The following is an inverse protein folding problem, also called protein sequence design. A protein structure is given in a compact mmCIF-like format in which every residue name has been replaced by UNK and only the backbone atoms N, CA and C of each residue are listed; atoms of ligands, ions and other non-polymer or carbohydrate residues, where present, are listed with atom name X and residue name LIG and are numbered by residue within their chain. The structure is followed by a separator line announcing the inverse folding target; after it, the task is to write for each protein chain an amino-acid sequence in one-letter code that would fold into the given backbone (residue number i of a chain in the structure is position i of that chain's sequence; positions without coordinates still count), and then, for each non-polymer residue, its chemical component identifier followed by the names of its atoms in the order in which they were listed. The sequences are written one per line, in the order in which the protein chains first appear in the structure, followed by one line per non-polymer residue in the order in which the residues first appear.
data_IF_130671070853
#
_entry.id   IF_130671070853
#
_cell.length_a   1.000
_cell.length_b   1.000
_cell.length_c   1.000
_cell.angle_alpha   90.00
_cell.angle_beta   90.00
_cell.angle_gamma   90.00
#
_symmetry.space_group_name_H-M   'P 1'
#
loop_
_entity.id
_entity.type
_entity.pdbx_description
1 polymer ?
#
# COMPACT_ATOMS: atom_id res chain seq x y z
N UNK A 1 -19.01 -62.25 6.52
CA UNK A 1 -18.60 -61.62 7.98
C UNK A 1 -17.27 -60.46 7.19
N UNK A 2 -16.40 -60.80 6.90
CA UNK A 2 -15.35 -60.24 6.17
C UNK A 2 -15.40 -58.82 5.19
N UNK A 3 -15.87 -58.71 4.51
CA UNK A 3 -16.90 -58.01 3.69
C UNK A 3 -17.97 -56.47 4.42
N UNK A 4 -18.68 -56.88 5.03
CA UNK A 4 -19.57 -55.98 6.04
C UNK A 4 -18.33 -55.13 6.61
N UNK A 5 -17.28 -55.85 7.53
CA UNK A 5 -16.37 -54.77 8.21
C UNK A 5 -15.50 -54.39 7.66
N UNK A 6 -15.37 -54.71 5.65
CA UNK A 6 -14.62 -53.67 4.72
C UNK A 6 -14.90 -52.44 4.52
N UNK A 7 -16.67 -53.06 4.09
CA UNK A 7 -17.37 -51.66 4.12
C UNK A 7 -17.27 -50.50 4.82
N UNK A 8 -18.01 -51.09 6.47
CA UNK A 8 -18.03 -50.30 7.79
C UNK A 8 -16.47 -49.21 7.36
N UNK A 9 -15.48 -49.87 7.69
CA UNK A 9 -14.29 -49.65 7.85
C UNK A 9 -13.82 -48.48 6.57
N UNK A 10 -14.62 -48.40 5.54
CA UNK A 10 -14.08 -47.43 4.41
C UNK A 10 -15.24 -46.26 4.45
N UNK A 11 -16.71 -47.00 4.89
CA UNK A 11 -17.73 -45.06 5.12
C UNK A 11 -16.73 -44.79 6.47
N UNK A 12 -16.81 -44.96 7.40
CA UNK A 12 -16.04 -44.34 8.42
C UNK A 12 -14.44 -43.31 8.06
N UNK A 13 -13.90 -44.12 7.13
CA UNK A 13 -12.66 -43.29 6.47
C UNK A 13 -13.20 -42.41 5.84
N UNK A 14 -13.76 -42.37 4.84
CA UNK A 14 -14.71 -41.31 3.86
C UNK A 14 -15.77 -40.25 4.71
N UNK A 15 -15.99 -40.57 5.67
CA UNK A 15 -17.01 -39.43 6.40
C UNK A 15 -16.21 -38.39 7.31
N UNK A 16 -14.86 -39.17 7.49
CA UNK A 16 -13.92 -38.58 8.05
C UNK A 16 -13.07 -37.56 7.35
N UNK A 17 -12.66 -37.78 6.60
CA UNK A 17 -12.21 -37.34 5.18
C UNK A 17 -13.32 -36.18 4.45
N UNK A 18 -14.30 -36.22 4.49
CA UNK A 18 -15.46 -35.23 4.40
C UNK A 18 -15.27 -34.37 5.37
N UNK A 19 -15.26 -34.55 6.92
CA UNK A 19 -15.02 -33.44 7.74
C UNK A 19 -14.06 -32.92 8.09
N UNK A 20 -12.91 -33.55 7.74
CA UNK A 20 -11.37 -32.88 7.51
C UNK A 20 -11.61 -32.00 6.19
N UNK A 21 -12.48 -32.24 5.43
CA UNK A 21 -12.62 -30.92 4.13
C UNK A 21 -13.43 -30.32 4.52
N UNK A 22 -14.86 -30.20 4.99
CA UNK A 22 -15.89 -28.93 5.24
C UNK A 22 -14.79 -28.36 6.25
N UNK A 23 -14.02 -28.78 7.29
CA UNK A 23 -13.10 -28.20 8.74
C UNK A 23 -12.40 -27.11 7.49
N UNK A 24 -11.30 -27.72 6.70
CA UNK A 24 -10.77 -26.36 6.03
C UNK A 24 -10.92 -25.73 5.33
N UNK A 25 -12.80 -26.06 4.84
CA UNK A 25 -13.79 -25.44 3.60
C UNK A 25 -13.49 -23.89 4.66
N UNK A 26 -13.88 -23.69 6.34
CA UNK A 26 -14.63 -23.37 7.28
C UNK A 26 -13.24 -22.65 7.32
N UNK A 27 -11.91 -22.88 7.66
CA UNK A 27 -10.97 -22.11 8.10
C UNK A 27 -10.57 -21.50 6.92
N UNK A 28 -10.92 -21.66 5.89
CA UNK A 28 -10.74 -20.34 4.40
C UNK A 28 -11.51 -19.59 4.49
N UNK A 29 -12.92 -19.73 4.93
CA UNK A 29 -14.09 -18.76 4.93
C UNK A 29 -13.67 -18.03 6.11
N UNK A 30 -13.12 -18.33 7.37
CA UNK A 30 -13.16 -17.47 7.93
C UNK A 30 -11.86 -16.49 8.25
N UNK A 31 -11.00 -17.24 7.61
CA UNK A 31 -9.90 -16.52 7.04
C UNK A 31 -10.09 -15.26 5.97
N UNK A 32 -10.67 -15.69 4.87
CA UNK A 32 -11.46 -14.77 3.76
C UNK A 32 -11.71 -13.72 4.66
N UNK A 33 -13.20 -14.00 5.38
CA UNK A 33 -13.77 -12.97 6.76
C UNK A 33 -12.81 -12.50 7.48
N UNK A 34 -11.74 -12.50 8.24
CA UNK A 34 -10.86 -11.89 8.87
C UNK A 34 -9.80 -10.96 8.12
N UNK A 35 -9.62 -11.55 6.82
CA UNK A 35 -8.81 -10.49 5.77
C UNK A 35 -9.61 -9.52 5.37
N UNK A 36 -11.12 -9.63 5.05
CA UNK A 36 -12.04 -8.39 4.56
C UNK A 36 -12.42 -7.56 5.40
N UNK A 37 -12.46 -7.38 6.80
CA UNK A 37 -13.05 -6.89 7.54
C UNK A 37 -11.92 -6.81 8.90
N UNK A 38 -11.10 -7.03 8.80
CA UNK A 38 -9.74 -6.66 9.86
C UNK A 38 -8.64 -6.55 9.55
N UNK A 39 -7.79 -6.83 8.56
CA UNK A 39 -6.68 -6.66 7.69
C UNK A 39 -6.67 -4.87 7.20
N UNK A 40 -5.36 -4.39 7.38
CA UNK A 40 -5.31 -2.97 7.56
C UNK A 40 -6.25 -2.59 5.83
N UNK A 41 -6.09 -3.65 4.50
CA UNK A 41 -6.37 -3.08 3.37
C UNK A 41 -7.62 -3.44 3.82
N UNK A 42 -8.28 -4.45 4.15
CA UNK A 42 -9.69 -4.51 4.20
C UNK A 42 -10.49 -3.45 5.06
N UNK A 43 -9.97 -2.89 5.82
CA UNK A 43 -10.63 -2.06 6.57
C UNK A 43 -10.68 -0.74 5.86
N UNK A 44 -9.34 -0.42 4.87
CA UNK A 44 -9.69 0.58 3.95
C UNK A 44 -10.39 0.42 3.24
N UNK A 45 -10.48 -0.60 2.30
CA UNK A 45 -11.26 -1.20 1.29
C UNK A 45 -12.99 -0.81 2.16
N UNK A 46 -12.99 -1.04 3.08
CA UNK A 46 -14.38 -0.74 3.47
C UNK A 46 -14.61 1.07 4.26
N UNK A 47 -13.46 1.33 4.28
CA UNK A 47 -13.70 2.69 4.70
C UNK A 47 -14.04 3.63 3.36
N UNK A 48 -13.04 3.04 1.73
CA UNK A 48 -13.55 4.08 0.95
C UNK A 48 -14.13 3.54 0.53
N UNK A 49 -15.27 2.12 0.52
CA UNK A 49 -16.62 1.96 0.32
C UNK A 49 -17.92 2.77 1.35
N UNK A 50 -17.26 3.41 1.93
CA UNK A 50 -18.39 3.40 3.10
C UNK A 50 -18.68 2.62 3.92
N UNK A 51 -18.44 1.12 3.68
CA UNK A 51 -19.19 -0.22 4.08
C UNK A 51 -18.38 0.22 5.95
N UNK A 52 -19.68 0.57 6.50
CA UNK A 52 -19.43 0.39 8.09
C UNK A 52 -18.23 1.56 8.76
N UNK A 53 -18.01 2.41 7.83
CA UNK A 53 -17.15 3.53 7.90
C UNK A 53 -17.96 4.81 7.56
N UNK A 54 -17.65 5.87 8.45
CA UNK A 54 -18.24 7.20 8.01
C UNK A 54 -16.42 8.07 7.67
N UNK A 55 -15.95 8.39 6.41
CA UNK A 55 -15.04 8.40 6.45
C UNK A 55 -14.95 10.42 6.08
N UNK A 56 -14.08 11.45 6.30
CA UNK A 56 -14.13 12.94 6.65
C UNK A 56 -12.95 13.23 6.17
N UNK A 57 -12.89 14.14 4.82
CA UNK A 57 -11.01 14.78 4.45
C UNK A 57 -11.38 16.04 5.39
N UNK A 58 -9.90 16.11 6.30
CA UNK A 58 -9.67 16.96 6.72
C UNK A 58 -8.63 18.11 6.43
N UNK A 59 -7.89 17.82 5.69
CA UNK A 59 -6.85 19.05 4.94
C UNK A 59 -6.11 18.13 3.90
N UNK A 60 -5.57 18.78 2.88
CA UNK A 60 -4.03 18.23 2.00
C UNK A 60 -3.06 18.44 3.20
N UNK A 61 -1.94 17.36 3.09
CA UNK A 61 -0.57 17.26 3.57
C UNK A 61 0.81 17.59 2.20
N UNK A 62 1.17 18.64 2.76
CA UNK A 62 2.63 18.81 1.83
C UNK A 62 3.46 17.73 2.38
N UNK A 63 3.83 16.74 1.36
CA UNK A 63 5.37 16.03 1.83
C UNK A 63 5.94 15.98 1.09
N UNK A 64 7.40 16.68 1.88
CA UNK A 64 8.47 16.51 1.46
C UNK A 64 9.43 15.69 1.51
N UNK A 65 10.23 14.72 1.31
CA UNK A 65 11.00 13.90 1.42
C UNK A 65 12.55 14.05 0.84
N UNK A 66 13.46 13.85 1.54
CA UNK A 66 15.21 14.23 1.23
C UNK A 66 14.99 12.48 0.96
N UNK A 67 15.95 12.30 -0.11
CA UNK A 67 15.93 11.00 -0.89
C UNK A 67 17.68 10.93 -0.29
N UNK A 68 18.35 10.04 0.18
CA UNK A 68 19.80 10.50 0.56
C UNK A 68 20.37 9.98 -0.44
N UNK A 69 21.72 10.46 -0.85
CA UNK A 69 22.68 9.79 -1.90
C UNK A 69 23.02 7.90 -1.32
N UNK A 70 22.98 7.67 -0.30
CA UNK A 70 23.25 6.15 0.37
C UNK A 70 21.95 5.16 -0.22
N UNK A 71 20.97 6.13 -0.73
CA UNK A 71 19.67 5.36 -1.23
C UNK A 71 19.22 5.16 -2.74
N UNK A 72 21.05 5.16 -3.46
CA UNK A 72 20.50 5.66 -4.99
C UNK A 72 21.37 4.69 -5.77
N UNK A 73 21.40 3.64 -6.03
CA UNK A 73 22.24 2.40 -6.39
C UNK A 73 22.87 2.85 -7.98
N UNK A 74 23.62 4.43 -7.45
CA UNK A 74 24.24 4.55 -8.68
C UNK A 74 25.06 3.87 -9.56
N UNK A 75 25.90 3.20 -8.94
CA UNK A 75 27.17 2.52 -9.05
C UNK A 75 27.36 0.94 -8.44
N UNK A 76 25.63 -0.06 -8.29
CA UNK A 76 25.51 -1.09 -7.93
C UNK A 76 24.29 -1.47 -8.89
N UNK A 77 23.69 -2.67 -8.91
CA UNK A 77 22.73 -3.32 -9.49
C UNK A 77 21.79 -3.62 -8.39
N UNK A 78 22.05 -3.61 -6.88
CA UNK A 78 21.25 -3.82 -5.87
C UNK A 78 19.65 -2.39 -5.78
N UNK A 79 18.85 -3.66 -5.67
CA UNK A 79 17.55 -3.00 -5.71
C UNK A 79 17.41 -2.55 -3.84
N UNK A 80 16.75 -1.35 -3.44
CA UNK A 80 16.20 -1.07 -2.31
C UNK A 80 14.96 -1.18 -2.57
N UNK A 81 14.58 -2.02 -1.11
CA UNK A 81 12.78 -2.29 -1.22
C UNK A 81 12.73 -2.21 0.30
N UNK A 82 11.55 -1.53 0.50
CA UNK A 82 10.49 -1.53 1.97
C UNK A 82 11.87 -0.19 2.71
N UNK A 83 12.09 0.86 1.80
CA UNK A 83 13.14 1.45 2.99
C UNK A 83 12.07 2.34 3.25
N UNK A 84 11.60 2.67 4.34
CA UNK A 84 10.95 3.67 5.51
C UNK A 84 11.27 4.75 5.35
N UNK A 85 10.37 6.17 4.71
CA UNK A 85 11.31 7.51 4.63
C UNK A 85 10.28 8.59 5.94
N UNK A 86 8.95 7.76 6.07
CA UNK A 86 8.45 8.53 6.55
C UNK A 86 7.04 7.78 7.61
N UNK A 87 6.53 8.06 8.64
CA UNK A 87 5.55 7.48 9.30
C UNK A 87 4.82 8.87 10.03
N UNK A 88 3.47 9.07 9.36
CA UNK A 88 2.58 10.33 10.02
C UNK A 88 1.41 9.40 9.97
N UNK A 89 0.93 9.71 10.73
CA UNK A 89 -1.09 9.30 11.23
C UNK A 89 -0.50 7.85 11.51
N UNK A 90 -1.73 7.49 10.93
CA UNK A 90 -1.57 5.68 10.40
C UNK A 90 -0.96 5.16 8.98
N UNK A 91 -0.10 6.17 8.83
CA UNK A 91 0.07 5.79 7.81
C UNK A 91 1.79 5.67 7.52
N UNK A 92 2.79 4.80 6.80
CA UNK A 92 3.84 4.91 6.35
C UNK A 92 4.29 5.05 5.15
N UNK A 93 5.31 5.78 4.09
CA UNK A 93 5.82 6.36 3.35
C UNK A 93 6.76 5.57 3.21
N UNK A 94 6.80 4.83 2.05
CA UNK A 94 8.34 3.46 1.91
C UNK A 94 8.54 3.34 0.29
N UNK A 95 9.74 3.65 0.52
CA UNK A 95 10.54 3.79 -0.97
C UNK A 95 11.02 2.41 -1.58
N UNK A 96 11.24 2.02 -2.67
CA UNK A 96 12.02 1.31 -3.51
C UNK A 96 12.56 1.56 -4.37
N UNK A 97 14.02 1.31 -4.80
CA UNK A 97 14.37 1.85 -6.25
C UNK A 97 14.51 0.43 -7.02
N UNK A 98 14.50 0.38 -7.91
CA UNK A 98 15.07 -0.86 -8.92
C UNK A 98 15.99 0.15 -10.32
N UNK A 99 17.02 -0.46 -10.25
CA UNK A 99 17.92 -0.35 -11.29
C UNK A 99 17.64 -1.14 -12.41
N UNK A 100 17.55 -0.72 -13.72
CA UNK A 100 17.32 -1.48 -15.12
C UNK A 100 18.29 -0.63 -15.86
N UNK A 101 17.92 0.17 -17.25
CA UNK A 101 18.30 0.48 -17.77
C UNK A 101 18.43 2.23 -17.92
N UNK A 102 17.68 2.48 -16.77
CA UNK A 102 17.37 3.72 -15.51
C UNK A 102 16.83 3.45 -14.24
N UNK A 103 16.87 4.25 -13.30
CA UNK A 103 16.66 4.00 -12.10
C UNK A 103 15.37 4.38 -11.98
N UNK A 104 14.09 3.45 -11.41
CA UNK A 104 12.82 3.85 -10.83
C UNK A 104 12.57 3.85 -9.73
N UNK A 105 12.48 5.16 -9.04
CA UNK A 105 11.69 5.26 -8.31
C UNK A 105 10.57 4.96 -7.75
N UNK A 106 10.07 4.11 -6.79
CA UNK A 106 8.37 3.98 -6.19
C UNK A 106 8.22 4.51 -5.11
N UNK A 107 7.14 5.42 -4.78
CA UNK A 107 7.05 5.43 -3.14
C UNK A 107 5.55 4.88 -3.20
N UNK A 108 5.55 4.23 -2.25
CA UNK A 108 3.76 3.68 -1.51
C UNK A 108 3.44 3.88 0.05
N UNK A 109 2.37 4.68 -0.02
CA UNK A 109 1.92 5.09 1.08
C UNK A 109 1.15 4.05 1.51
N UNK A 110 1.56 3.25 2.56
CA UNK A 110 0.87 2.29 3.47
C UNK A 110 0.15 2.55 4.55
N UNK A 111 -1.03 1.93 4.39
CA UNK A 111 -1.98 2.50 5.43
C UNK A 111 -1.89 1.76 6.87
N UNK A 112 -2.20 1.88 8.10
CA UNK A 112 -1.67 1.04 9.39
C UNK A 112 -3.32 1.40 10.18
N UNK A 113 -4.51 0.80 9.10
CA UNK A 113 -5.64 0.71 10.33
C UNK A 113 -5.55 0.54 11.17
N UNK A 114 -6.65 0.92 12.28
CA UNK A 114 -7.37 0.76 13.22
C UNK A 114 -8.75 0.01 13.15
N UNK A 115 -9.06 -0.80 13.69
CA UNK A 115 -10.55 -1.13 13.58
C UNK A 115 -11.78 -0.33 13.51
N UNK A 116 -11.36 0.15 14.92
CA UNK A 116 -12.38 0.98 15.11
C UNK A 116 -12.83 2.92 14.74
N UNK A 117 -11.71 3.43 14.03
CA UNK A 117 -11.14 4.82 13.58
C UNK A 117 -9.89 4.90 13.85
N UNK A 118 -9.61 6.49 13.10
CA UNK A 118 -8.40 6.85 13.09
C UNK A 118 -7.77 8.22 11.93
N UNK A 119 -6.61 8.34 11.47
CA UNK A 119 -6.00 8.84 11.08
C UNK A 119 -5.08 8.57 9.96
N UNK A 120 -5.26 8.62 8.33
CA UNK A 120 -4.47 7.98 7.56
C UNK A 120 -4.46 9.00 6.07
N UNK A 121 -3.20 9.38 5.47
CA UNK A 121 -3.23 10.04 4.45
C UNK A 121 -3.38 8.81 3.08
N UNK A 122 -3.92 9.83 2.18
CA UNK A 122 -4.26 9.13 0.91
C UNK A 122 -3.92 9.89 -0.48
N UNK A 123 -3.70 9.04 -1.51
CA UNK A 123 -3.48 10.22 -2.72
C UNK A 123 -4.40 10.48 -3.51
N UNK A 124 -5.64 10.51 -3.11
CA UNK A 124 -6.78 11.13 -3.17
C UNK A 124 -7.93 11.60 -2.37
N UNK A 125 -8.92 12.19 -2.90
CA UNK A 125 -10.34 12.88 -1.80
C UNK A 125 -11.05 11.84 -1.49
N UNK A 126 -11.23 11.40 -0.67
CA UNK A 126 -12.36 10.53 -0.40
C UNK A 126 -13.21 11.36 0.23
N UNK A 127 -14.62 11.40 -0.31
CA UNK A 127 -15.91 12.06 -0.01
C UNK A 127 -16.92 11.29 0.90
N UNK A 128 -17.42 11.83 1.91
CA UNK A 128 -18.47 11.28 2.86
C UNK A 128 -19.82 10.26 1.60
N UNK A 129 -19.93 10.85 0.37
CA UNK A 129 -20.97 10.08 -0.69
C UNK A 129 -20.46 8.83 -0.93
N UNK A 130 -19.11 8.68 -0.26
CA UNK A 130 -18.16 7.36 -1.24
C UNK A 130 -17.71 7.49 -2.68
N UNK A 131 -17.64 8.38 -3.24
CA UNK A 131 -16.92 8.66 -4.21
C UNK A 131 -15.47 9.21 -3.93
N UNK A 132 -14.36 9.34 -4.69
CA UNK A 132 -13.03 9.50 -4.69
C UNK A 132 -13.13 10.46 -6.50
N UNK A 133 -12.11 11.72 -5.86
CA UNK A 133 -11.44 12.36 -6.73
C UNK A 133 -10.42 12.06 -6.79
N UNK A 134 -9.69 11.63 -7.73
CA UNK A 134 -8.16 11.39 -7.92
C UNK A 134 -7.79 12.84 -8.37
N UNK A 135 -6.96 13.73 -7.97
CA UNK A 135 -5.87 14.41 -8.74
C UNK A 135 -5.05 13.70 -9.86
N UNK A 136 -4.65 14.76 -10.24
CA UNK A 136 -2.75 14.31 -11.22
C UNK A 136 -1.93 14.82 -9.59
N UNK A 137 -1.36 13.64 -9.47
CA UNK A 137 -0.37 14.25 -8.47
C UNK A 137 0.81 15.21 -9.30
N UNK A 138 0.83 15.94 -8.43
CA UNK A 138 2.09 16.90 -8.57
C UNK A 138 3.52 16.75 -8.40
N UNK A 139 4.11 15.92 -8.37
CA UNK A 139 5.62 16.05 -7.94
C UNK A 139 6.62 16.71 -8.62
N UNK A 140 7.47 17.68 -7.92
CA UNK A 140 7.92 17.78 -7.78
C UNK A 140 9.84 17.57 -7.24
N UNK A 141 10.94 17.22 -8.27
CA UNK A 141 12.16 17.10 -7.34
C UNK A 141 13.14 17.93 -7.65
N UNK A 142 13.61 18.39 -6.93
CA UNK A 142 14.64 19.12 -6.86
C UNK A 142 15.97 18.56 -6.48
N UNK A 143 17.47 18.97 -7.08
CA UNK A 143 18.41 18.59 -6.00
C UNK A 143 18.78 18.92 -5.00
N UNK A 144 19.76 18.87 -4.57
CA UNK A 144 20.47 19.59 -2.70
C UNK A 144 20.14 21.29 -3.25
N UNK A 145 20.89 21.76 -4.50
CA UNK A 145 21.18 22.85 -4.74
C UNK A 145 19.41 23.93 -5.29
N UNK A 146 18.08 23.13 -4.85
CA UNK A 146 17.11 23.54 -5.52
C UNK A 146 16.63 23.77 -6.61
N UNK A 147 17.56 23.10 -7.72
CA UNK A 147 17.55 23.41 -8.73
C UNK A 147 16.37 21.98 -9.60
N UNK A 148 15.60 22.06 -10.12
CA UNK A 148 14.28 21.34 -10.26
C UNK A 148 15.07 20.03 -11.33
N UNK A 149 15.14 18.74 -10.89
CA UNK A 149 15.05 17.82 -11.73
C UNK A 149 13.96 17.35 -12.58
N UNK A 150 14.01 17.10 -14.09
CA UNK A 150 13.25 17.34 -15.25
C UNK A 150 13.37 15.24 -15.21
N UNK A 151 11.98 14.90 -15.10
CA UNK A 151 11.56 13.40 -15.24
C UNK A 151 10.25 13.08 -15.55
N UNK A 152 10.05 12.26 -15.63
CA UNK A 152 8.79 11.17 -16.49
C UNK A 152 8.35 10.50 -14.83
N UNK A 153 7.02 11.06 -14.88
CA UNK A 153 6.49 10.41 -13.84
C UNK A 153 5.25 9.47 -14.13
N UNK A 154 4.80 8.33 -13.55
CA UNK A 154 3.89 7.28 -13.63
C UNK A 154 2.66 7.25 -12.50
N UNK A 155 1.71 6.78 -12.14
CA UNK A 155 0.78 7.51 -11.09
C UNK A 155 0.15 6.03 -10.90
N UNK A 156 -0.43 5.56 -9.66
CA UNK A 156 -1.28 4.97 -8.95
C UNK A 156 -2.20 5.16 -7.88
N UNK A 157 -3.31 4.73 -7.57
CA UNK A 157 -4.40 5.12 -6.26
C UNK A 157 -3.98 5.32 -5.40
N UNK A 158 -2.92 5.03 -4.65
CA UNK A 158 -2.05 5.13 -3.53
C UNK A 158 -0.09 5.35 -3.29
N UNK A 159 0.59 5.63 -4.76
CA UNK A 159 1.64 5.16 -5.12
C UNK A 159 1.53 6.45 -6.19
N UNK A 160 2.97 6.80 -6.21
CA UNK A 160 3.66 7.18 -6.83
C UNK A 160 4.96 7.30 -7.22
N UNK A 161 5.30 7.08 -8.16
CA UNK A 161 6.83 6.83 -8.99
C UNK A 161 6.99 7.26 -10.42
N UNK A 162 8.69 7.51 -10.64
CA UNK A 162 9.15 8.17 -11.27
C UNK A 162 10.70 7.62 -11.76
N UNK A 163 10.91 7.57 -13.01
CA UNK A 163 12.08 7.41 -13.46
C UNK A 163 12.84 8.54 -14.20
N UNK A 164 14.29 7.95 -13.53
CA UNK A 164 15.25 8.56 -13.55
C UNK A 164 16.27 8.30 -14.85
N UNK A 165 16.55 8.97 -15.90
CA UNK A 165 17.83 8.37 -17.06
C UNK A 165 19.28 8.49 -16.80
N UNK A 166 19.89 7.80 -17.05
CA UNK A 166 21.53 7.98 -16.69
C UNK A 166 21.74 9.50 -17.13
N UNK A 167 20.94 9.92 -17.95
CA UNK A 167 21.66 11.19 -18.17
C UNK A 167 21.67 12.58 -17.51
N UNK A 168 20.68 12.02 -16.13
CA UNK A 168 20.45 13.10 -15.24
C UNK A 168 21.14 12.29 -14.00
N UNK A 169 21.71 11.92 -13.79
CA UNK A 169 22.22 11.16 -12.83
C UNK A 169 23.05 11.83 -11.78
N UNK A 170 23.56 13.21 -12.70
CA UNK A 170 24.92 13.98 -12.62
C UNK A 170 23.90 14.80 -11.15
N UNK A 171 22.70 15.03 -11.30
CA UNK A 171 21.65 16.20 -10.54
C UNK A 171 21.31 15.34 -9.58
N UNK A 172 21.16 13.77 -9.01
CA UNK A 172 21.42 13.18 -7.89
C UNK A 172 21.85 12.52 -7.30
N UNK A 173 23.06 12.60 -7.53
CA UNK A 173 24.65 12.01 -6.33
C UNK A 173 24.53 12.18 -5.59
N UNK A 174 24.49 13.63 -5.10
CA UNK A 174 24.05 13.99 -3.72
C UNK A 174 22.79 14.07 -2.66
N UNK A 175 22.05 13.43 -3.54
CA UNK A 175 20.64 13.42 -3.14
C UNK A 175 19.50 14.42 -3.69
N UNK A 176 18.47 14.14 -3.44
CA UNK A 176 17.28 15.04 -4.21
C UNK A 176 15.64 15.02 -3.05
N UNK A 177 15.50 16.27 -3.31
CA UNK A 177 14.43 16.78 -2.70
C UNK A 177 12.93 16.03 -3.66
N UNK A 178 12.05 15.40 -2.65
CA UNK A 178 10.66 15.09 -3.37
C UNK A 178 9.91 15.78 -3.15
N UNK A 179 8.68 16.56 -3.77
CA UNK A 179 7.50 17.14 -2.82
C UNK A 179 6.59 16.97 -3.52
N UNK A 180 5.69 15.93 -2.93
CA UNK A 180 4.51 15.52 -3.26
C UNK A 180 3.17 16.25 -2.73
N UNK A 181 2.50 16.80 -3.99
CA UNK A 181 1.02 17.67 -3.78
C UNK A 181 0.13 16.13 -3.75
N UNK A 182 -1.08 16.91 -3.26
CA UNK A 182 -2.36 16.27 -3.50
C UNK A 182 -2.42 15.00 -2.17
N UNK A 183 -1.42 14.65 -1.43
CA UNK A 183 -1.86 13.95 0.12
C UNK A 183 -2.65 14.73 0.96
N UNK A 184 -4.02 13.66 0.85
CA UNK A 184 -5.10 14.27 2.16
C UNK A 184 -5.13 13.45 3.70
N UNK A 185 -5.18 14.23 4.15
CA UNK A 185 -5.62 13.83 5.79
C UNK A 185 -7.00 13.09 5.78
N UNK A 186 -7.14 11.72 6.03
CA UNK A 186 -8.96 11.59 6.34
C UNK A 186 -8.63 11.40 7.68
N UNK A 187 -9.65 11.49 8.15
CA UNK A 187 -10.46 10.59 9.56
C UNK A 187 -11.11 10.03 9.26
N UNK A 188 -11.28 8.79 9.81
CA UNK A 188 -12.79 7.58 9.93
C UNK A 188 -13.00 6.85 11.21
N UNK A 189 -14.09 7.07 11.07
CA UNK A 189 -14.77 5.88 12.64
C UNK A 189 -15.67 4.94 12.10
N UNK A 190 -15.86 4.26 12.85
CA UNK A 190 -17.08 3.11 12.59
C UNK A 190 -18.15 3.31 12.94
N UNK A 191 -19.01 3.18 11.81
CA UNK A 191 -20.27 3.31 12.12
C UNK A 191 -21.17 2.31 13.40
N UNK A 192 -21.82 3.04 14.29
CA UNK A 192 -22.82 2.30 15.41
C UNK A 192 -23.42 1.13 14.82
#
# INVERSE_FOLDING_TARGET
MKLEFFLNKVILLKKKILLVVLFLLFIIILYGYICNNYSNDGILNNVKKGKRYKITQVQEIPIELFIKPEWIPLNSDEEIKGKVLLELYESTIVLNVTKSNKLFFEFKIKQNMNYNGGQFIYSAILHEDNNATVTSPMLILTNKNKKKIDVSYGIGNSNFAFDIKPENYKDIEEGFYVDYKYVYLHNYVKKF
#
